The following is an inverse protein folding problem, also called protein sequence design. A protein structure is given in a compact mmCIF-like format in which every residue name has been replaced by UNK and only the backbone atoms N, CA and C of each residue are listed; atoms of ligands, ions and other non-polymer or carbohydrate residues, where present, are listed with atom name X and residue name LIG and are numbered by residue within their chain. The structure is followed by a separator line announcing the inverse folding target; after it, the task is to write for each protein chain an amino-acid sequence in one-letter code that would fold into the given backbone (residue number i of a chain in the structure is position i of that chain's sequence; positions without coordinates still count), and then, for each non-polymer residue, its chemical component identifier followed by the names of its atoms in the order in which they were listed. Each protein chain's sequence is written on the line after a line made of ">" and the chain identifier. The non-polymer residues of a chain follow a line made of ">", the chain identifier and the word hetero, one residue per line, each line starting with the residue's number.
data_IF_742290376655
#
_entry.id   IF_742290376655
#
_cell.length_a   1.000
_cell.length_b   1.000
_cell.length_c   1.000
_cell.angle_alpha   90.00
_cell.angle_beta   90.00
_cell.angle_gamma   90.00
#
_symmetry.space_group_name_H-M   'P 1'
#
loop_
_entity.id
_entity.type
_entity.pdbx_description
1 polymer ?
#
# COMPACT_ATOMS: atom_id res chain seq x y z
N UNK A 1 -6.80 -2.22 17.97
CA UNK A 1 -8.45 -3.31 17.72
C UNK A 1 -7.74 -4.71 17.59
N UNK A 2 -6.76 -5.12 16.35
CA UNK A 2 -6.65 -6.50 16.77
C UNK A 2 -6.47 -7.44 17.63
N UNK A 3 -5.38 -6.91 18.81
CA UNK A 3 -5.56 -7.86 19.80
C UNK A 3 -6.40 -7.55 21.11
N UNK A 4 -7.97 -6.35 20.86
CA UNK A 4 -8.71 -6.90 21.71
C UNK A 4 -9.19 -7.41 22.04
N UNK A 5 -9.72 -8.56 21.29
CA UNK A 5 -10.45 -9.85 22.09
C UNK A 5 -9.39 -10.94 22.73
N UNK A 6 -7.98 -11.14 22.18
CA UNK A 6 -7.21 -12.35 22.02
C UNK A 6 -5.78 -11.72 23.28
N UNK A 7 -5.77 -10.35 23.31
CA UNK A 7 -5.13 -9.38 24.40
C UNK A 7 -5.04 -7.94 24.69
N UNK A 8 -6.07 -7.99 25.45
CA UNK A 8 -7.12 -6.74 26.28
C UNK A 8 -5.82 -6.48 26.41
N UNK A 9 -5.17 -6.40 27.64
CA UNK A 9 -3.76 -5.67 28.21
C UNK A 9 -3.07 -5.66 27.35
N UNK A 10 -2.45 -5.84 26.31
CA UNK A 10 -1.34 -5.44 25.03
C UNK A 10 -1.83 -4.22 24.20
N UNK A 11 -3.77 -4.58 23.80
CA UNK A 11 -4.27 -3.78 22.89
C UNK A 11 -4.71 -2.48 23.80
N UNK A 12 -4.60 -2.17 25.28
CA UNK A 12 -4.55 -0.82 26.40
C UNK A 12 -3.18 -0.43 26.15
N UNK A 13 -2.43 -0.97 26.08
CA UNK A 13 -0.92 -0.72 25.96
C UNK A 13 -1.06 -0.38 24.81
N UNK A 14 -1.18 -0.91 23.67
CA UNK A 14 -0.86 0.41 22.15
C UNK A 14 -1.79 1.25 22.11
N UNK A 15 -2.88 1.14 22.36
CA UNK A 15 -4.23 2.33 22.44
C UNK A 15 -3.53 3.62 23.13
N UNK A 16 -2.67 3.22 24.17
CA UNK A 16 -2.14 4.60 25.34
C UNK A 16 -0.83 4.75 24.37
N UNK A 17 -0.03 3.94 23.83
CA UNK A 17 0.60 4.81 23.42
C UNK A 17 0.56 5.49 21.64
N UNK A 18 -0.46 5.19 21.01
CA UNK A 18 -1.43 5.85 19.77
C UNK A 18 -1.11 6.95 20.04
N UNK A 19 -2.25 7.17 21.25
CA UNK A 19 -2.65 8.46 21.74
C UNK A 19 -1.24 9.38 21.80
N UNK A 20 -0.40 9.00 22.79
CA UNK A 20 0.74 9.84 22.98
C UNK A 20 1.22 10.20 22.02
N UNK A 21 1.47 9.05 20.96
CA UNK A 21 2.60 9.63 19.74
C UNK A 21 2.19 10.82 18.85
N UNK A 22 0.41 10.57 18.64
CA UNK A 22 -0.49 11.50 18.06
C UNK A 22 -0.53 13.02 18.62
N UNK A 23 -0.48 12.68 20.03
CA UNK A 23 -0.40 14.23 20.67
C UNK A 23 0.88 14.83 20.12
N UNK A 24 2.12 13.85 20.74
CA UNK A 24 3.18 14.34 20.16
C UNK A 24 3.46 15.30 18.97
N UNK A 25 2.98 14.52 17.92
CA UNK A 25 2.98 14.69 16.30
C UNK A 25 2.21 15.63 15.98
N UNK A 26 1.26 16.01 16.48
CA UNK A 26 0.31 17.03 16.53
C UNK A 26 0.68 18.41 17.46
N UNK A 27 1.52 18.33 17.92
CA UNK A 27 2.38 19.45 19.41
C UNK A 27 3.16 19.90 18.70
N UNK A 28 4.11 18.88 18.24
CA UNK A 28 5.62 19.20 17.61
C UNK A 28 5.76 18.96 16.13
N UNK A 29 4.78 19.43 15.06
CA UNK A 29 4.88 19.68 13.79
C UNK A 29 5.88 20.05 13.06
N UNK A 30 6.48 18.92 12.37
CA UNK A 30 7.40 19.22 11.45
C UNK A 30 7.68 17.60 10.64
N UNK A 31 8.16 17.30 9.40
CA UNK A 31 8.42 16.41 8.73
C UNK A 31 10.23 15.76 8.86
N UNK A 32 9.83 14.49 9.72
CA UNK A 32 11.32 14.04 10.90
C UNK A 32 12.32 14.23 9.52
N UNK A 33 12.40 14.33 8.56
CA UNK A 33 13.38 14.47 7.72
C UNK A 33 13.92 15.46 7.33
N UNK A 34 13.49 16.97 7.81
CA UNK A 34 14.35 17.96 7.77
C UNK A 34 14.79 18.08 9.34
N UNK A 35 14.96 17.53 10.15
CA UNK A 35 15.44 16.94 11.28
C UNK A 35 17.26 16.78 11.14
N UNK A 36 17.56 17.93 11.12
CA UNK A 36 19.29 17.83 11.13
C UNK A 36 19.92 16.57 11.51
N UNK A 37 19.32 16.08 12.97
CA UNK A 37 20.26 15.06 13.00
C UNK A 37 19.80 13.28 13.18
N UNK A 38 18.50 13.62 12.09
CA UNK A 38 17.89 12.25 11.51
C UNK A 38 18.12 12.24 10.20
N UNK A 39 17.97 13.39 9.20
CA UNK A 39 18.15 13.19 7.95
C UNK A 39 19.33 12.75 7.09
N UNK A 40 20.73 12.63 7.60
CA UNK A 40 21.31 11.87 7.13
C UNK A 40 21.35 10.17 7.26
N UNK A 41 20.70 9.83 8.45
CA UNK A 41 20.36 8.42 8.46
C UNK A 41 18.81 8.02 7.06
N UNK A 42 18.12 8.66 7.06
CA UNK A 42 16.76 8.90 6.59
C UNK A 42 17.08 9.11 4.98
N UNK A 43 17.56 10.48 4.47
CA UNK A 43 17.84 10.55 3.11
C UNK A 43 19.02 10.04 3.03
N UNK A 44 19.03 9.47 1.57
CA UNK A 44 17.54 9.87 0.14
C UNK A 44 16.85 8.44 0.41
N UNK A 45 16.73 7.89 1.28
CA UNK A 45 16.40 6.53 1.08
C UNK A 45 14.46 6.19 1.99
N UNK A 46 14.09 7.31 2.85
CA UNK A 46 12.94 7.34 2.85
C UNK A 46 12.59 8.74 2.91
N UNK A 47 13.04 10.16 3.65
CA UNK A 47 12.46 11.53 3.64
C UNK A 47 11.53 11.74 3.71
N UNK A 48 11.01 12.87 3.91
CA UNK A 48 9.43 12.94 3.82
C UNK A 48 8.92 14.22 2.51
N UNK A 49 8.42 13.55 1.27
CA UNK A 49 8.19 14.17 0.12
C UNK A 49 6.61 14.83 0.21
N UNK A 50 5.92 14.44 1.28
CA UNK A 50 4.46 14.33 0.78
C UNK A 50 4.07 15.64 2.05
N UNK A 51 4.84 15.52 3.02
CA UNK A 51 4.75 16.26 4.27
C UNK A 51 4.04 15.61 5.75
N UNK A 52 3.95 15.73 6.72
CA UNK A 52 3.45 14.97 8.06
C UNK A 52 1.81 15.46 8.36
N UNK A 53 1.18 16.34 7.06
CA UNK A 53 -0.04 16.52 7.66
C UNK A 53 -1.13 15.64 7.20
N UNK A 54 -0.51 15.16 6.26
CA UNK A 54 -1.65 13.28 5.91
C UNK A 54 -1.56 12.41 7.22
N UNK A 55 -0.65 12.60 7.67
CA UNK A 55 0.19 11.45 8.87
C UNK A 55 -1.03 11.65 10.11
N UNK A 56 -0.91 13.30 10.20
CA UNK A 56 -1.67 13.67 11.29
C UNK A 56 -3.55 13.20 10.98
N UNK A 57 -4.11 14.10 10.04
CA UNK A 57 -5.71 13.17 9.52
C UNK A 57 -5.28 11.21 9.48
N UNK A 58 -4.41 10.83 9.33
CA UNK A 58 -4.18 9.24 8.67
C UNK A 58 -4.24 8.94 10.19
N UNK A 59 -3.72 9.23 11.47
CA UNK A 59 -3.33 9.24 13.18
C UNK A 59 -4.61 9.12 13.55
N UNK A 60 -5.43 10.21 13.61
CA UNK A 60 -6.73 10.56 13.76
C UNK A 60 -7.80 9.88 13.56
N UNK A 61 -7.55 9.48 11.93
CA UNK A 61 -8.75 8.23 11.61
C UNK A 61 -8.61 6.68 12.14
N UNK A 62 -7.09 6.34 12.51
CA UNK A 62 -7.28 5.20 12.82
C UNK A 62 -7.23 5.77 14.39
N UNK A 63 -7.38 6.35 15.05
CA UNK A 63 -7.63 6.48 16.45
C UNK A 63 -9.15 6.89 17.00
N UNK A 64 -9.92 7.69 16.08
CA UNK A 64 -11.92 7.34 16.04
C UNK A 64 -11.80 6.11 15.86
N UNK A 65 -11.44 5.59 14.72
CA UNK A 65 -11.70 4.11 14.61
C UNK A 65 -11.16 3.15 16.02
N UNK A 66 -10.14 3.34 16.26
CA UNK A 66 -9.73 2.37 17.60
C UNK A 66 -10.32 2.90 18.82
N UNK A 67 -10.89 4.12 19.11
CA UNK A 67 -11.08 4.47 20.02
C UNK A 67 -13.23 4.89 20.55
N UNK A 68 -13.90 5.09 19.00
CA UNK A 68 -14.90 5.64 19.04
C UNK A 68 -15.15 7.27 19.61
N UNK A 69 -14.22 7.28 19.90
CA UNK A 69 -14.32 9.32 20.65
C UNK A 69 -14.39 10.29 19.64
N UNK A 70 -15.14 11.29 19.62
CA UNK A 70 -15.52 12.08 19.03
C UNK A 70 -14.71 13.19 18.79
N UNK A 71 -13.76 13.42 19.90
CA UNK A 71 -12.86 14.40 19.99
C UNK A 71 -11.46 14.09 18.35
N UNK A 72 -11.81 12.88 17.87
CA UNK A 72 -10.91 13.00 16.41
C UNK A 72 -11.20 12.66 15.38
N UNK A 73 -12.94 12.72 15.51
CA UNK A 73 -13.65 12.98 14.30
C UNK A 73 -13.47 14.77 14.07
N UNK A 74 -14.07 15.37 15.14
CA UNK A 74 -13.84 16.71 15.51
C UNK A 74 -12.29 17.66 14.66
N UNK A 75 -11.46 16.73 15.34
CA UNK A 75 -10.01 16.72 14.59
C UNK A 75 -9.71 16.87 13.58
N UNK A 76 -10.54 15.86 12.34
CA UNK A 76 -10.43 15.55 10.92
C UNK A 76 -11.71 16.46 9.77
N UNK A 77 -12.55 16.92 10.96
CA UNK A 77 -13.47 18.05 10.23
C UNK A 77 -12.67 19.33 10.38
N UNK A 78 -11.79 19.87 10.94
CA UNK A 78 -11.16 20.83 11.95
C UNK A 78 -10.27 21.19 11.01
N UNK A 79 -9.25 20.15 10.62
CA UNK A 79 -8.26 20.26 10.38
C UNK A 79 -8.18 19.37 8.69
N UNK A 80 -8.94 18.96 8.25
CA UNK A 80 -9.29 18.55 7.12
C UNK A 80 -8.70 19.35 6.03
N UNK A 81 -9.38 20.56 5.68
CA UNK A 81 -8.95 21.60 4.69
C UNK A 81 -7.38 22.23 4.96
N UNK A 82 -7.31 22.36 5.83
CA UNK A 82 -6.10 22.99 6.50
C UNK A 82 -4.53 22.22 6.32
N UNK A 83 -4.96 20.91 6.92
CA UNK A 83 -3.25 19.43 6.30
C UNK A 83 -3.61 18.91 4.74
N UNK A 84 -4.89 19.62 3.70
CA UNK A 84 -4.29 18.86 2.60
C UNK A 84 -5.33 17.62 2.51
N UNK A 85 -6.55 17.46 2.91
CA UNK A 85 -6.91 16.07 2.92
C UNK A 85 -7.30 16.01 1.13
N UNK A 86 -7.60 17.11 0.74
CA UNK A 86 -8.15 17.19 -0.66
C UNK A 86 -6.70 17.21 -1.67
N UNK A 87 -5.33 16.88 -1.23
CA UNK A 87 -3.97 17.28 -1.92
C UNK A 87 -3.60 15.51 -2.18
N UNK A 88 -2.98 15.25 -2.95
CA UNK A 88 -2.04 14.45 -3.61
C UNK A 88 -2.78 12.80 -3.47
N UNK A 89 -4.45 13.30 -3.64
CA UNK A 89 -5.35 11.97 -3.79
C UNK A 89 -5.15 10.52 -4.30
N UNK A 90 -4.31 10.86 -5.40
CA UNK A 90 -4.11 9.63 -6.28
C UNK A 90 -2.75 8.68 -5.92
N UNK A 91 -2.66 8.83 -5.04
CA UNK A 91 -1.39 7.82 -3.82
C UNK A 91 -1.84 7.55 -2.75
N UNK A 92 -1.31 6.59 -2.45
CA UNK A 92 -1.33 5.49 -1.45
C UNK A 92 0.12 4.65 -1.25
N UNK A 93 0.70 4.96 0.20
CA UNK A 93 2.25 4.11 0.35
C UNK A 93 2.70 4.58 1.28
N UNK A 94 4.01 4.31 1.51
CA UNK A 94 4.91 4.29 2.33
C UNK A 94 5.07 6.13 3.40
N UNK A 95 5.06 7.06 2.22
CA UNK A 95 5.03 8.04 2.42
C UNK A 95 3.56 9.06 2.03
N UNK A 96 2.95 8.93 1.39
CA UNK A 96 1.66 9.10 1.20
C UNK A 96 0.30 8.47 1.50
N UNK A 97 -0.15 9.31 1.98
CA UNK A 97 -1.74 8.33 3.10
C UNK A 97 -3.32 9.21 2.41
N UNK A 98 -3.16 10.20 1.54
CA UNK A 98 -4.29 10.75 0.99
C UNK A 98 -5.07 9.91 0.74
N UNK A 99 -5.15 9.07 -0.29
CA UNK A 99 -6.09 8.43 -0.83
C UNK A 99 -6.84 7.12 0.00
N UNK A 100 -5.83 6.48 0.67
CA UNK A 100 -6.05 5.86 1.86
C UNK A 100 -6.87 6.52 3.16
N UNK A 101 -6.69 7.63 3.37
CA UNK A 101 -7.26 8.66 4.69
C UNK A 101 -8.35 8.60 4.17
N UNK A 102 -8.52 9.02 3.05
CA UNK A 102 -10.28 9.54 1.86
C UNK A 102 -10.84 8.21 1.64
N UNK A 103 -10.03 6.96 1.51
CA UNK A 103 -11.41 5.71 1.42
C UNK A 103 -11.78 5.12 3.01
N UNK A 104 -10.73 5.40 3.79
CA UNK A 104 -10.69 5.20 5.34
C UNK A 104 -12.01 5.96 5.90
N UNK A 105 -11.88 7.50 5.79
CA UNK A 105 -12.87 8.45 6.44
C UNK A 105 -14.45 8.14 5.60
N UNK A 106 -14.01 7.85 4.71
CA UNK A 106 -15.41 7.90 3.64
C UNK A 106 -16.66 6.73 4.41
N UNK A 107 -15.86 5.71 4.82
CA UNK A 107 -17.18 4.81 5.75
C UNK A 107 -18.25 5.56 6.63
N UNK A 108 -17.48 6.01 7.55
CA UNK A 108 -18.13 7.27 8.51
C UNK A 108 -19.66 7.95 7.48
N UNK A 109 -19.59 8.37 6.69
CA UNK A 109 -19.84 9.57 5.48
C UNK A 109 -21.03 7.90 4.78
N UNK A 110 -20.70 7.39 4.53
CA UNK A 110 -21.56 6.26 3.88
C UNK A 110 -22.28 5.28 4.75
N UNK A 111 -21.84 5.09 6.07
CA UNK A 111 -23.19 4.41 7.00
C UNK A 111 -23.29 5.03 8.03
N UNK A 112 -22.64 6.10 8.22
CA UNK A 112 -23.12 6.90 9.66
C UNK A 112 -23.97 8.31 8.82
N UNK A 113 -24.12 8.43 7.83
CA UNK A 113 -24.77 10.18 6.98
C UNK A 113 -24.07 11.28 7.69
N UNK A 114 -22.92 10.92 8.03
CA UNK A 114 -22.26 12.12 8.14
C UNK A 114 -21.71 13.35 7.46
N UNK A 115 -22.53 13.48 6.92
CA UNK A 115 -22.54 14.72 5.87
C UNK A 115 -21.37 16.04 5.45
N UNK A 116 -20.84 16.25 7.28
CA UNK A 116 -19.94 17.00 7.40
C UNK A 116 -18.15 16.04 6.85
N UNK A 117 -18.59 14.99 6.47
CA UNK A 117 -17.32 14.38 5.79
C UNK A 117 -17.93 13.89 4.14
N UNK A 118 -18.53 14.20 3.32
CA UNK A 118 -18.67 14.07 2.03
C UNK A 118 -17.87 14.18 0.97
N UNK A 119 -17.01 15.77 1.35
CA UNK A 119 -15.59 15.54 0.69
C UNK A 119 -14.64 14.67 0.40
N UNK A 120 -14.46 14.11 1.88
CA UNK A 120 -13.65 12.61 1.39
C UNK A 120 -14.26 11.41 0.98
N UNK A 121 -15.33 11.50 1.28
CA UNK A 121 -16.07 10.34 -0.18
C UNK A 121 -15.53 10.81 -1.27
N UNK A 122 -16.21 12.39 -1.47
CA UNK A 122 -15.83 12.79 -3.09
C UNK A 122 -14.32 12.42 -3.60
N UNK A 123 -13.38 12.91 -2.48
CA UNK A 123 -11.90 12.64 -3.08
C UNK A 123 -11.67 10.91 -3.21
N UNK A 124 -12.38 10.03 -2.46
CA UNK A 124 -12.32 8.67 -2.65
C UNK A 124 -13.02 8.27 -4.02
N UNK A 125 -14.46 9.04 -4.48
CA UNK A 125 -14.52 8.88 -5.56
C UNK A 125 -13.75 9.31 -6.58
N UNK A 126 -13.18 10.35 -6.58
CA UNK A 126 -12.07 10.56 -7.44
C UNK A 126 -11.46 10.10 -8.15
N UNK A 127 -10.31 9.43 -6.59
CA UNK A 127 -9.08 8.28 -7.04
C UNK A 127 -9.87 7.32 -7.69
N UNK A 128 -10.81 6.47 -7.36
CA UNK A 128 -11.53 5.36 -8.30
C UNK A 128 -11.60 5.85 -9.53
N UNK A 129 -11.94 6.85 -9.71
CA UNK A 129 -12.19 7.06 -11.41
C UNK A 129 -10.81 7.23 -12.29
N UNK A 130 -9.49 7.71 -11.47
CA UNK A 130 -8.36 7.76 -12.09
C UNK A 130 -8.16 6.36 -12.63
N UNK A 131 -8.82 5.20 -12.09
CA UNK A 131 -8.44 4.02 -12.34
C UNK A 131 -8.96 3.04 -13.17
N UNK A 132 -10.50 4.13 -13.67
CA UNK A 132 -10.89 3.52 -15.11
C UNK A 132 -10.59 3.88 -15.86
N UNK A 133 -9.83 2.97 -17.02
CA UNK A 133 -9.50 3.79 -18.45
C UNK A 133 -11.01 4.53 -19.36
N UNK A 134 -12.08 4.22 -18.75
CA UNK A 134 -12.94 4.52 -20.12
C UNK A 134 -13.52 6.09 -18.90
N UNK A 135 -12.99 6.23 -18.03
CA UNK A 135 -13.55 7.72 -17.37
C UNK A 135 -12.75 8.57 -18.28
N UNK A 136 -13.18 9.80 -17.86
CA UNK A 136 -12.71 11.58 -18.15
C UNK A 136 -11.70 12.15 -17.66
N UNK A 137 -11.55 11.12 -16.32
CA UNK A 137 -10.43 11.95 -15.39
C UNK A 137 -9.30 10.37 -14.89
N UNK A 138 -9.47 9.65 -16.06
CA UNK A 138 -8.38 8.60 -15.92
C UNK A 138 -6.80 9.19 -16.28
N UNK A 139 -6.05 9.17 -15.32
CA UNK A 139 -4.62 9.86 -15.12
C UNK A 139 -3.77 8.31 -14.48
N UNK A 140 -4.28 7.58 -14.05
CA UNK A 140 -3.00 6.35 -13.45
C UNK A 140 -3.28 5.33 -14.97
N UNK A 141 -1.57 4.88 -15.19
CA UNK A 141 -1.56 4.49 -16.14
C UNK A 141 -1.38 2.62 -15.93
N UNK A 142 -1.76 1.95 -16.77
CA UNK A 142 -1.11 0.32 -17.31
C UNK A 142 -0.27 -0.20 -18.11
N UNK A 143 0.76 -0.81 -17.79
CA UNK A 143 1.17 -1.52 -19.45
C UNK A 143 0.17 -2.42 -19.98
N UNK A 144 0.94 -2.55 -20.98
CA UNK A 144 0.30 -3.69 -22.03
C UNK A 144 -0.46 -4.75 -21.23
N UNK A 145 0.08 -5.52 -20.44
CA UNK A 145 -0.42 -6.69 -19.46
C UNK A 145 -1.64 -6.21 -18.82
N UNK A 146 -1.72 -5.07 -18.31
CA UNK A 146 -2.50 -4.66 -17.90
C UNK A 146 -2.27 -4.13 -16.01
N UNK A 147 -1.20 -4.01 -15.59
CA UNK A 147 -0.67 -3.86 -14.50
C UNK A 147 -1.16 -2.43 -14.30
N UNK A 148 -1.32 -1.73 -13.24
CA UNK A 148 -1.52 -0.62 -12.94
C UNK A 148 0.38 0.21 -12.78
N UNK A 149 0.42 0.83 -13.44
CA UNK A 149 1.97 1.04 -13.34
C UNK A 149 2.08 2.66 -12.99
N UNK A 150 3.20 2.79 -12.27
CA UNK A 150 3.75 4.72 -11.71
C UNK A 150 5.09 4.42 -12.19
N UNK A 151 5.63 5.77 -13.22
CA UNK A 151 7.13 5.83 -13.26
C UNK A 151 7.81 5.87 -12.41
N UNK A 152 8.72 5.10 -11.58
CA UNK A 152 9.60 4.87 -10.48
C UNK A 152 10.39 3.70 -10.31
N UNK A 153 11.14 2.84 -9.39
CA UNK A 153 11.40 1.95 -8.22
C UNK A 153 10.35 1.37 -7.81
N UNK A 154 10.21 -0.12 -8.20
CA UNK A 154 9.71 -0.94 -6.98
C UNK A 154 7.88 -0.62 -7.33
N UNK A 155 7.39 -0.43 -8.75
CA UNK A 155 6.06 -0.04 -9.31
C UNK A 155 5.16 -0.85 -8.76
N UNK A 156 5.48 -2.17 -7.67
CA UNK A 156 4.55 -3.22 -7.32
C UNK A 156 4.07 -2.89 -5.96
N UNK A 157 4.26 -1.87 -5.77
CA UNK A 157 4.40 -0.55 -4.23
C UNK A 157 2.76 -0.47 -4.23
N UNK A 158 2.70 0.25 -5.64
CA UNK A 158 1.23 0.84 -5.98
C UNK A 158 0.50 -0.30 -6.68
N UNK A 159 0.54 -1.07 -7.29
CA UNK A 159 -0.15 -2.13 -7.63
C UNK A 159 -1.07 -2.76 -6.06
N UNK A 160 0.05 -2.99 -5.75
CA UNK A 160 -0.42 -3.62 -4.05
C UNK A 160 -1.37 -3.13 -3.39
N UNK A 161 -1.02 -1.59 -3.12
CA UNK A 161 -1.78 -0.55 -1.72
C UNK A 161 -2.71 0.03 -2.78
N UNK A 162 -3.10 0.49 -4.29
CA UNK A 162 -4.45 0.05 -5.16
C UNK A 162 -5.05 -1.05 -4.82
N UNK A 163 -4.91 -2.47 -5.33
CA UNK A 163 -5.78 -3.26 -5.71
C UNK A 163 -6.16 -3.23 -3.68
N UNK A 164 -5.84 -3.10 -2.52
CA UNK A 164 -5.83 -2.91 -1.46
C UNK A 164 -7.17 -2.19 -0.93
N UNK A 165 -7.07 -1.03 -1.52
CA UNK A 165 -8.09 0.04 -1.78
C UNK A 165 -9.20 0.01 -2.59
N UNK A 166 -9.30 -0.67 -3.58
CA UNK A 166 -9.95 -0.67 -4.48
C UNK A 166 -10.79 -1.87 -3.70
N UNK A 167 -10.70 -3.09 -2.80
CA UNK A 167 -10.87 -3.84 -1.90
C UNK A 167 -12.01 -3.28 -0.79
N UNK A 168 -11.10 -2.67 0.03
CA UNK A 168 -11.29 -2.06 1.02
C UNK A 168 -13.11 -1.02 1.13
N UNK A 169 -12.97 -0.26 -0.48
CA UNK A 169 -13.68 0.74 -1.13
C UNK A 169 -14.60 -0.12 -1.52
N UNK A 170 -14.94 -1.06 -2.74
CA UNK A 170 -15.89 -1.80 -2.64
C UNK A 170 -16.37 -2.25 -1.40
N UNK A 171 -16.07 -2.95 -0.42
CA UNK A 171 -16.82 -3.30 0.46
C UNK A 171 -17.71 -2.42 1.58
N UNK A 172 -16.50 -1.08 1.54
CA UNK A 172 -18.19 0.15 2.31
C UNK A 172 -18.86 0.50 0.93
N UNK A 173 -18.68 0.53 -0.04
CA UNK A 173 -19.96 0.71 -1.25
C UNK A 173 -20.95 -0.52 -1.09
N UNK A 174 -20.66 -1.73 -0.77
CA UNK A 174 -21.71 -2.90 -1.10
C UNK A 174 -22.21 -3.14 0.59
N UNK A 175 -21.91 -2.62 1.73
CA UNK A 175 -22.52 -2.39 2.79
C UNK A 175 -23.04 -1.09 3.30
N UNK A 176 -23.48 -0.34 2.25
CA UNK A 176 -24.56 0.84 2.52
C UNK A 176 -26.09 0.58 2.32
N UNK A 177 -26.97 1.33 3.12
CA UNK A 177 -28.51 0.84 2.59
C UNK A 177 -28.81 2.20 1.33
N UNK A 178 -28.33 1.97 0.75
CA UNK A 178 -28.41 2.26 -0.78
C UNK A 178 -28.26 1.27 -1.70
N UNK A 179 -29.29 0.41 -2.27
CA UNK A 179 -29.12 -0.84 -2.96
C UNK A 179 -28.41 -0.56 -4.64
N UNK A 180 -27.71 0.51 -4.54
CA UNK A 180 -27.14 1.00 -6.07
C UNK A 180 -26.26 2.30 -5.79
N UNK A 181 -24.95 1.66 -4.40
CA UNK A 181 -24.09 2.61 -4.42
C UNK A 181 -23.03 2.50 -5.14
N UNK A 182 -22.66 3.48 -6.36
CA UNK A 182 -21.59 3.32 -7.40
C UNK A 182 -21.09 4.51 -7.32
N UNK A 183 -19.41 4.81 -8.00
CA UNK A 183 -19.53 5.71 -8.24
C UNK A 183 -19.21 6.31 -9.75
N UNK A 184 -19.57 7.40 -9.89
CA UNK A 184 -19.85 8.23 -10.75
C UNK A 184 -18.64 9.16 -11.66
N UNK A 185 -18.22 8.08 -12.52
CA UNK A 185 -16.89 8.75 -13.16
C UNK A 185 -17.28 9.35 -14.12
N UNK A 186 -18.04 9.92 -14.64
CA UNK A 186 -18.72 10.74 -15.84
C UNK A 186 -19.51 9.81 -16.35
N UNK A 187 -19.41 9.45 -17.72
CA UNK A 187 -20.03 8.34 -18.59
C UNK A 187 -20.04 7.23 -18.55
N UNK A 188 -19.18 7.00 -17.35
CA UNK A 188 -19.40 5.39 -16.50
C UNK A 188 -19.50 5.39 -15.36
N UNK A 189 -20.53 4.62 -14.93
CA UNK A 189 -20.30 4.15 -13.53
C UNK A 189 -19.85 2.52 -12.80
N UNK A 190 -19.32 3.14 -11.72
CA UNK A 190 -18.29 2.05 -11.34
C UNK A 190 -18.96 1.15 -10.06
N UNK A 191 -19.48 0.24 -10.05
CA UNK A 191 -20.10 -0.25 -8.77
C UNK A 191 -19.03 -1.56 -8.37
N UNK A 192 -19.28 -2.29 -6.78
CA UNK A 192 -18.23 -2.70 -5.86
C UNK A 192 -18.07 -3.83 -6.93
N UNK A 193 -18.64 -4.61 -7.89
CA UNK A 193 -18.03 -6.10 -8.35
C UNK A 193 -16.78 -5.55 -9.34
N UNK A 194 -16.88 -4.29 -9.94
CA UNK A 194 -15.81 -3.75 -11.17
C UNK A 194 -14.45 -3.18 -10.43
N UNK A 195 -14.42 -2.83 -8.91
CA UNK A 195 -13.43 -2.32 -8.31
C UNK A 195 -12.81 -4.09 -7.36
N UNK A 196 -13.62 -4.93 -7.04
CA UNK A 196 -13.48 -6.20 -6.86
C UNK A 196 -12.57 -6.74 -7.98
N UNK A 197 -13.13 -7.06 -9.08
CA UNK A 197 -12.66 -7.32 -10.69
C UNK A 197 -11.12 -6.44 -10.81
N UNK A 198 -11.08 -5.40 -10.70
CA UNK A 198 -9.87 -4.66 -10.98
C UNK A 198 -9.16 -5.08 -9.69
N UNK A 199 -9.01 -5.50 -8.88
CA UNK A 199 -7.84 -5.88 -7.51
C UNK A 199 -7.90 -6.93 -7.78
N UNK A 200 -8.77 -7.95 -8.38
CA UNK A 200 -8.08 -9.56 -8.93
C UNK A 200 -7.44 -9.27 -10.05
N UNK A 201 -7.74 -8.47 -11.02
CA UNK A 201 -6.69 -8.60 -12.22
C UNK A 201 -5.28 -8.14 -11.93
N UNK A 202 -5.21 -7.30 -10.77
CA UNK A 202 -3.73 -6.74 -10.37
C UNK A 202 -3.17 -8.02 -9.25
N UNK A 203 -3.89 -9.02 -8.60
CA UNK A 203 -3.36 -9.95 -8.20
C UNK A 203 -3.14 -10.85 -9.27
N UNK A 204 -3.50 -11.62 -9.90
CA UNK A 204 -3.34 -12.61 -11.13
C UNK A 204 -2.21 -11.99 -11.76
N UNK A 205 -2.17 -10.81 -11.88
CA UNK A 205 -0.96 -10.23 -12.72
C UNK A 205 0.28 -10.42 -11.91
N UNK A 206 0.11 -9.71 -10.31
CA UNK A 206 1.71 -10.19 -9.50
C UNK A 206 1.61 -11.83 -9.73
N UNK A 207 0.99 -12.66 -9.33
CA UNK A 207 0.78 -14.37 -9.39
C UNK A 207 0.99 -14.69 -10.78
N UNK A 208 1.06 -14.58 -11.71
CA UNK A 208 1.61 -14.80 -13.05
C UNK A 208 0.72 -14.94 -14.24
N UNK A 209 -0.27 -13.97 -14.17
CA UNK A 209 -1.37 -13.88 -15.27
C UNK A 209 -0.90 -12.61 -15.87
N UNK A 210 0.32 -12.29 -16.53
CA UNK A 210 1.23 -11.48 -17.59
C UNK A 210 1.91 -12.13 -18.11
N UNK A 211 2.25 -10.92 -19.64
CA UNK A 211 2.97 -11.54 -20.41
C UNK A 211 4.05 -12.17 -20.28
N UNK A 212 4.67 -12.26 -19.36
CA UNK A 212 6.10 -13.35 -18.66
C UNK A 212 5.52 -14.75 -18.10
N UNK A 213 4.10 -14.74 -18.13
CA UNK A 213 3.88 -15.99 -17.17
C UNK A 213 4.34 -16.16 -15.91
N UNK A 214 4.93 -15.38 -15.47
CA UNK A 214 6.13 -15.22 -14.57
C UNK A 214 5.11 -14.58 -13.04
N UNK A 215 5.30 -15.36 -12.16
CA UNK A 215 5.15 -14.68 -10.77
C UNK A 215 6.11 -14.00 -10.36
N UNK A 216 5.49 -12.93 -9.83
CA UNK A 216 6.48 -11.65 -8.73
C UNK A 216 6.59 -12.16 -7.72
N UNK A 217 6.02 -13.10 -7.02
CA UNK A 217 5.81 -13.38 -5.60
C UNK A 217 7.05 -14.67 -5.59
N UNK A 218 8.09 -14.15 -4.76
CA UNK A 218 9.26 -15.13 -4.61
C UNK A 218 8.74 -16.33 -4.62
N UNK A 219 8.85 -17.95 -5.19
CA UNK A 219 8.18 -19.26 -4.42
C UNK A 219 6.95 -19.65 -5.05
N UNK A 220 6.22 -18.54 -5.24
CA UNK A 220 4.85 -19.30 -5.38
C UNK A 220 4.65 -19.22 -7.46
N UNK A 221 3.98 -20.63 -7.44
CA UNK A 221 4.25 -21.31 -8.91
C UNK A 221 5.37 -21.92 -9.47
N UNK A 222 5.63 -22.00 -10.73
CA UNK A 222 6.89 -23.32 -11.52
C UNK A 222 7.83 -21.87 -11.58
N UNK A 223 7.46 -20.71 -12.00
CA UNK A 223 7.84 -19.28 -12.66
C UNK A 223 8.21 -18.30 -11.91
N UNK A 224 9.13 -17.02 -11.51
CA UNK A 224 9.38 -16.32 -10.48
C UNK A 224 10.91 -16.12 -10.16
N UNK A 225 11.51 -15.06 -10.41
CA UNK A 225 12.52 -14.09 -10.10
C UNK A 225 13.62 -15.17 -8.66
N UNK A 226 14.83 -15.51 -9.23
CA UNK A 226 15.45 -16.61 -8.31
C UNK A 226 16.78 -15.46 -8.03
N UNK A 227 17.08 -14.09 -8.73
CA UNK A 227 18.23 -13.32 -8.39
C UNK A 227 18.01 -11.99 -7.77
N UNK A 228 16.69 -11.78 -6.93
CA UNK A 228 16.44 -10.82 -6.09
C UNK A 228 17.69 -9.75 -5.26
N UNK A 229 17.37 -8.39 -5.19
CA UNK A 229 18.26 -7.69 -5.03
C UNK A 229 17.62 -7.72 -2.80
N UNK A 230 18.28 -8.71 -2.56
CA UNK A 230 18.14 -8.90 -1.07
C UNK A 230 19.18 -9.96 -0.32
N UNK A 231 19.92 -9.12 0.66
CA UNK A 231 21.41 -9.58 0.90
C UNK A 231 20.85 -11.00 1.62
N UNK A 232 20.22 -10.93 2.73
CA UNK A 232 20.02 -12.07 3.38
C UNK A 232 19.59 -13.62 2.94
N UNK A 233 18.96 -13.37 1.03
CA UNK A 233 18.59 -14.44 0.62
C UNK A 233 19.74 -14.99 -0.60
N UNK A 234 21.22 -13.55 -0.84
CA UNK A 234 21.99 -13.34 -1.52
C UNK A 234 23.03 -14.44 -0.67
N UNK A 235 23.34 -14.23 0.31
CA UNK A 235 24.14 -14.70 1.19
C UNK A 235 24.11 -16.58 1.40
N UNK A 236 25.10 -17.13 1.44
CA UNK A 236 24.43 -18.77 1.81
C UNK A 236 23.95 -18.59 3.53
N UNK A 237 23.69 -19.60 3.56
CA UNK A 237 22.89 -19.85 5.17
C UNK A 237 24.36 -20.16 6.16
N UNK A 238 23.96 -19.49 7.39
CA UNK A 238 25.16 -19.73 8.14
C UNK A 238 25.40 -21.65 7.94
N UNK A 239 23.98 -22.28 7.98
CA UNK A 239 24.46 -23.72 8.09
C UNK A 239 25.24 -24.25 6.90
N UNK A 240 25.83 -23.54 5.66
CA UNK A 240 26.27 -23.86 4.33
C UNK A 240 27.69 -23.28 4.78
N UNK A 241 27.93 -22.42 5.41
CA UNK A 241 29.17 -21.22 4.96
C UNK A 241 28.79 -20.81 7.07
N UNK A 242 29.50 -21.58 7.73
CA UNK A 242 29.32 -20.73 8.95
C UNK A 242 30.28 -19.54 9.53
N UNK A 243 31.27 -19.43 8.76
CA UNK A 243 32.45 -17.89 8.93
C UNK A 243 31.60 -16.99 8.76
N UNK A 244 31.84 -15.98 9.51
CA UNK A 244 31.58 -14.58 9.36
C UNK A 244 31.28 -14.08 7.70
N UNK A 245 30.40 -13.47 6.96
CA UNK A 245 31.17 -12.41 6.03
C UNK A 245 30.76 -11.52 6.41
N UNK A 246 31.78 -10.56 6.13
CA UNK A 246 32.16 -9.25 6.22
C UNK A 246 31.46 -7.95 5.02
N UNK A 247 30.90 -6.88 5.24
CA UNK A 247 30.06 -6.16 4.53
C UNK A 247 30.50 -6.44 3.07
N UNK A 248 31.76 -6.19 2.73
CA UNK A 248 32.43 -6.06 0.91
C UNK A 248 32.83 -7.69 0.67
N UNK A 249 33.21 -8.36 1.60
CA UNK A 249 33.00 -10.25 1.43
C UNK A 249 31.85 -10.38 0.86
N UNK A 250 30.82 -9.87 1.09
CA UNK A 250 29.13 -10.35 0.06
C UNK A 250 29.46 -9.80 -1.47
N UNK A 251 30.13 -8.89 -1.38
CA UNK A 251 30.42 -8.58 -2.90
C UNK A 251 30.42 -9.59 -4.05
N UNK A 252 31.04 -10.89 -3.95
CA UNK A 252 30.98 -12.37 -4.89
C UNK A 252 29.63 -12.73 -4.86
N UNK A 253 28.69 -12.70 -3.78
CA UNK A 253 27.22 -12.94 -3.98
C UNK A 253 26.68 -12.03 -4.55
N UNK A 254 26.63 -10.68 -4.25
CA UNK A 254 26.04 -9.97 -5.37
C UNK A 254 26.14 -9.91 -6.48
N UNK A 255 27.74 -10.16 -7.08
CA UNK A 255 27.88 -9.90 -8.47
C UNK A 255 27.87 -11.86 -9.35
N UNK A 256 27.29 -12.55 -8.45
CA UNK A 256 26.97 -13.78 -9.11
C UNK A 256 25.71 -14.00 -9.89
N UNK A 257 25.94 -14.34 -11.47
CA UNK A 257 25.15 -15.06 -12.08
C UNK A 257 24.20 -15.95 -11.41
N UNK A 258 24.09 -16.90 -10.35
CA UNK A 258 24.11 -18.02 -9.77
C UNK A 258 22.34 -17.25 -9.04
N UNK A 259 21.09 -17.94 -9.28
CA UNK A 259 20.28 -17.82 -8.21
C UNK A 259 20.87 -17.63 -6.62
N UNK A 260 19.84 -16.86 -6.29
CA UNK A 260 19.96 -16.64 -4.14
C UNK A 260 19.62 -17.95 -3.92
N UNK A 261 20.91 -18.71 -3.10
CA UNK A 261 20.83 -20.05 -2.21
C UNK A 261 19.78 -20.12 -1.57
N UNK A 262 18.88 -18.64 -1.07
CA UNK A 262 18.22 -19.02 0.41
C UNK A 262 16.82 -18.39 -0.41
N UNK A 263 15.63 -19.25 -0.47
CA UNK A 263 14.54 -19.29 -1.75
C UNK A 263 13.66 -18.15 -0.59
N UNK A 264 13.45 -16.81 -0.40
CA UNK A 264 12.96 -15.79 0.10
C UNK A 264 11.43 -15.93 -0.38
N UNK A 265 10.58 -17.17 0.40
CA UNK A 265 9.40 -17.43 -0.04
C UNK A 265 8.82 -16.15 0.42
N UNK A 266 7.79 -15.45 -0.65
CA UNK A 266 6.77 -15.44 0.03
C UNK A 266 6.72 -13.40 -0.25
N UNK A 267 8.42 -12.85 -0.48
CA UNK A 267 8.76 -11.85 -1.08
C UNK A 267 8.21 -11.23 -2.22
N UNK A 268 7.32 -10.15 -2.39
CA UNK A 268 7.11 -9.64 -3.95
C UNK A 268 8.27 -8.37 -4.45
N UNK A 269 8.69 -8.65 -5.40
CA UNK A 269 9.75 -7.92 -6.04
C UNK A 269 9.20 -6.39 -6.38
N UNK A 270 10.18 -5.68 -6.76
CA UNK A 270 9.98 -4.04 -7.52
C UNK A 270 9.00 -4.65 -8.30
N UNK A 271 8.85 -5.54 -9.64
CA UNK A 271 7.90 -5.86 -10.89
C UNK A 271 8.37 -5.20 -11.88
N UNK A 272 7.96 -5.25 -12.99
CA UNK A 272 8.30 -5.18 -14.21
C UNK A 272 8.34 -3.71 -14.69
N UNK A 273 8.98 -3.02 -15.83
CA UNK A 273 8.89 -2.01 -16.52
C UNK A 273 7.54 -1.81 -16.85
N UNK A 274 7.19 -0.84 -17.48
CA UNK A 274 6.04 -0.03 -18.34
C UNK A 274 5.82 -1.10 -19.64
N UNK A 275 6.81 -1.27 -20.25
CA UNK A 275 6.32 -2.42 -20.95
C UNK A 275 6.00 -3.83 -20.89
N UNK A 276 5.76 -4.03 -19.37
CA UNK A 276 6.02 -5.27 -19.26
C UNK A 276 7.27 -6.51 -19.03
N UNK A 277 8.18 -5.80 -19.29
CA UNK A 277 9.48 -6.62 -19.37
C UNK A 277 10.29 -6.05 -17.77
N UNK A 278 10.67 -7.75 -17.66
CA UNK A 278 11.46 -8.15 -16.53
C UNK A 278 12.44 -8.88 -16.31
N UNK A 279 13.50 -8.49 -16.02
CA UNK A 279 14.68 -9.00 -16.04
C UNK A 279 15.49 -9.18 -14.29
N UNK A 280 15.78 -10.47 -14.28
CA UNK A 280 15.90 -11.49 -13.08
C UNK A 280 17.32 -11.07 -12.70
N UNK A 281 17.76 -9.75 -12.39
CA UNK A 281 19.38 -9.01 -11.79
C UNK A 281 18.70 -8.45 -11.01
N UNK A 282 20.23 -8.68 -9.91
CA UNK A 282 20.17 -8.61 -8.53
C UNK A 282 20.47 -7.09 -8.60
N UNK A 283 21.40 -6.73 -9.55
CA UNK A 283 21.59 -5.67 -9.46
C UNK A 283 20.86 -4.24 -9.70
N UNK A 284 19.49 -4.81 -10.08
CA UNK A 284 18.62 -3.96 -10.76
C UNK A 284 17.61 -3.87 -9.33
N UNK A 285 18.05 -3.33 -8.44
CA UNK A 285 16.82 -2.81 -7.32
C UNK A 285 15.76 -2.22 -7.72
N UNK A 286 16.07 -1.48 -8.76
CA UNK A 286 14.47 -0.96 -8.56
C UNK A 286 13.19 -1.94 -9.22
N UNK A 287 13.70 -3.08 -10.21
CA UNK A 287 12.83 -3.76 -10.20
C UNK A 287 12.43 -5.32 -9.46
N UNK A 288 13.93 -5.78 -8.64
CA UNK A 288 13.73 -6.92 -8.08
C UNK A 288 14.33 -6.89 -6.31
N UNK A 289 14.31 -5.57 -6.14
CA UNK A 289 13.99 -5.44 -4.78
C UNK A 289 12.69 -5.84 -4.10
N UNK A 290 12.58 -6.90 -3.50
CA UNK A 290 11.02 -6.56 -2.30
C UNK A 290 11.22 -5.66 -1.14
N UNK A 291 10.03 -5.08 -0.61
CA UNK A 291 10.00 -4.23 0.62
C UNK A 291 9.21 -4.72 1.22
N UNK A 292 8.95 -4.06 2.68
CA UNK A 292 7.97 -4.61 3.46
C UNK A 292 6.76 -3.64 3.00
N UNK A 293 6.81 -2.57 2.74
CA UNK A 293 5.55 -2.10 2.15
C UNK A 293 4.93 -2.21 1.03
N UNK A 294 5.40 -3.26 -0.19
CA UNK A 294 5.27 -3.97 -1.25
C UNK A 294 4.22 -4.82 -0.60
N UNK A 295 4.97 -5.89 0.16
CA UNK A 295 3.97 -6.86 0.54
C UNK A 295 2.69 -7.08 1.87
N UNK A 296 2.97 -5.82 2.46
CA UNK A 296 2.09 -5.53 3.49
C UNK A 296 0.41 -4.93 3.47
N UNK A 297 -0.38 -4.01 1.85
CA UNK A 297 -1.02 -4.08 1.76
C UNK A 297 -1.80 -5.68 0.61
N UNK A 298 -1.10 -6.05 0.11
CA UNK A 298 -0.94 -7.24 -0.16
C UNK A 298 -1.53 -8.21 0.92
N UNK A 299 -1.08 -8.42 1.70
CA UNK A 299 -1.89 -9.52 2.96
C UNK A 299 -2.98 -9.50 2.89
N UNK A 300 -3.59 -8.10 3.03
CA UNK A 300 -4.89 -7.80 3.52
C UNK A 300 -5.77 -8.37 2.16
N UNK A 301 -5.25 -8.16 0.66
CA UNK A 301 -5.77 -8.66 -0.68
C UNK A 301 -6.00 -9.74 -0.74
N UNK A 302 -4.85 -10.57 -0.15
CA UNK A 302 -4.86 -12.43 -0.19
C UNK A 302 -5.99 -12.92 0.81
N UNK A 303 -6.03 -11.77 1.93
CA UNK A 303 -7.11 -12.84 3.10
C UNK A 303 -8.19 -12.22 2.67
N UNK A 304 -8.92 -11.37 1.82
CA UNK A 304 -9.77 -11.03 1.34
C UNK A 304 -10.13 -11.85 0.21
N UNK A 305 -9.36 -12.39 -0.79
CA UNK A 305 -9.55 -13.53 -1.86
C UNK A 305 -9.80 -14.51 -0.66
N UNK A 306 -9.40 -15.46 -0.18
CA UNK A 306 -8.91 -16.51 0.80
C UNK A 306 -10.50 -16.66 1.67
N UNK A 307 -11.29 -15.94 2.12
CA UNK A 307 -12.48 -15.55 2.52
C UNK A 307 -13.38 -15.42 1.82
N UNK A 308 -13.50 -15.02 0.31
CA UNK A 308 -14.46 -15.20 -0.78
C UNK A 308 -13.86 -15.79 -2.24
N UNK A 309 -13.74 -16.63 -1.88
CA UNK A 309 -12.98 -17.77 -3.32
C UNK A 309 -13.97 -17.68 -4.59
N UNK A 310 -15.33 -16.90 -4.57
CA UNK A 310 -15.38 -16.59 -5.89
C UNK A 310 -16.58 -14.94 -5.43
N UNK A 311 -15.56 -13.80 -5.59
CA UNK A 311 -15.91 -12.64 -5.76
C UNK A 311 -16.23 -12.07 -6.54
N UNK A 312 -17.86 -12.07 -6.65
CA UNK A 312 -18.84 -11.50 -7.42
C UNK A 312 -18.90 -10.34 -6.91
#
# INVERSE_FOLDING_TARGET
>A
MAFRSSDPGYSETLLRYAVKAFEFADTYRGAYSDNANIRDGACPFYCDFDGYQDELLWGAAWLRRATQEDTYLNYIQANGKTLGADDNINEFGWDNKHAGLNVLVSKEFLNGNMYSLQSYKASADSFMCTLVPESTSSHIQYTPGGLIYKPGGSNLQHATTIAFLLLVYANYLSQTTTQSASVNCGEVSVGPASLRQQAIRQVDYILGDNPKGMSYMVGYGGYYPQRIHHRGSSIPSIKDHPQFVACKEGSVYFNSSDPNPNVLVGAIVGGPSEDDEYDDDRGDFRKSEPTTYINAPFVGVLVYMAANPSPS
#
